data_IF_260095858768
#
_entry.id   IF_260095858768
#
_cell.length_a   1.000
_cell.length_b   1.000
_cell.length_c   1.000
_cell.angle_alpha   90.00
_cell.angle_beta   90.00
_cell.angle_gamma   90.00
#
_symmetry.space_group_name_H-M   'P 1'
#
loop_
_entity.id
_entity.type
_entity.pdbx_description
1 polymer ?
#
# COMPACT_ATOMS: atom_id res chain seq x y z
N UNK A 1 -12.81 2.98 -25.04
CA UNK A 1 -12.98 2.07 -26.22
C UNK A 1 -11.21 1.56 -25.12
N UNK A 2 -10.64 2.00 -24.78
CA UNK A 2 -9.04 1.59 -24.28
C UNK A 2 -9.18 0.89 -23.29
N UNK A 3 -10.48 0.90 -22.47
CA UNK A 3 -10.77 -0.06 -20.94
C UNK A 3 -11.62 -1.16 -21.31
N UNK A 4 -12.52 -1.21 -22.35
CA UNK A 4 -12.78 -2.25 -23.25
C UNK A 4 -11.68 -3.50 -23.98
N UNK A 5 -10.61 -2.68 -24.16
CA UNK A 5 -9.58 -3.29 -24.83
C UNK A 5 -8.67 -3.90 -24.30
N UNK A 6 -8.67 -3.43 -23.05
CA UNK A 6 -7.49 -3.61 -21.63
C UNK A 6 -8.21 -4.99 -21.62
N UNK A 7 -9.53 -5.21 -20.81
CA UNK A 7 -10.27 -6.05 -20.46
C UNK A 7 -10.25 -7.30 -21.40
N UNK A 8 -10.50 -7.10 -22.71
CA UNK A 8 -10.27 -8.14 -23.71
C UNK A 8 -9.10 -8.97 -23.37
N UNK A 9 -7.88 -8.20 -23.73
CA UNK A 9 -6.68 -8.75 -23.33
C UNK A 9 -6.19 -9.34 -22.32
N UNK A 10 -6.84 -9.22 -21.45
CA UNK A 10 -7.13 -9.80 -19.55
C UNK A 10 -7.79 -11.22 -19.91
N UNK A 11 -8.88 -10.92 -20.85
CA UNK A 11 -9.69 -12.26 -20.84
C UNK A 11 -8.99 -13.59 -22.02
N UNK A 12 -7.95 -12.91 -23.00
CA UNK A 12 -6.95 -13.51 -23.90
C UNK A 12 -6.42 -14.15 -23.04
N UNK A 13 -5.56 -13.37 -22.59
CA UNK A 13 -4.41 -13.85 -21.48
C UNK A 13 -4.69 -15.11 -20.53
N UNK A 14 -6.19 -15.12 -19.99
CA UNK A 14 -6.54 -15.90 -19.17
C UNK A 14 -6.89 -17.14 -19.84
N UNK A 15 -7.44 -17.17 -21.21
CA UNK A 15 -7.23 -18.32 -22.04
C UNK A 15 -5.90 -19.13 -22.42
N UNK A 16 -5.15 -18.08 -22.55
CA UNK A 16 -3.70 -18.89 -22.91
C UNK A 16 -3.10 -19.00 -21.96
N UNK A 17 -3.66 -19.61 -20.32
CA UNK A 17 -2.93 -20.21 -19.27
C UNK A 17 -2.36 -18.81 -18.17
N UNK A 18 -2.08 -17.72 -18.24
CA UNK A 18 -2.01 -17.05 -17.64
C UNK A 18 -1.95 -16.94 -16.49
N UNK A 19 -1.86 -17.06 -15.16
CA UNK A 19 -1.93 -17.72 -14.01
C UNK A 19 -2.94 -16.61 -13.26
N UNK A 20 -2.21 -15.23 -13.10
CA UNK A 20 -3.21 -14.08 -12.42
C UNK A 20 -4.49 -13.96 -13.34
N UNK A 21 -4.05 -13.64 -15.01
CA UNK A 21 -5.47 -13.18 -15.25
C UNK A 21 -6.52 -14.39 -15.07
N UNK A 22 -6.22 -15.66 -15.09
CA UNK A 22 -7.58 -16.66 -14.49
C UNK A 22 -8.23 -16.54 -13.54
N UNK A 23 -7.15 -16.33 -12.53
CA UNK A 23 -7.50 -15.99 -11.25
C UNK A 23 -8.43 -14.56 -11.05
N UNK A 24 -8.22 -13.52 -11.81
CA UNK A 24 -9.02 -12.30 -12.00
C UNK A 24 -10.56 -12.77 -12.40
N UNK A 25 -10.49 -13.52 -13.90
CA UNK A 25 -11.32 -13.30 -14.29
C UNK A 25 -12.39 -14.64 -13.91
N UNK A 26 -11.78 -15.14 -13.17
CA UNK A 26 -13.31 -16.53 -12.18
C UNK A 26 -13.37 -15.57 -11.03
N UNK A 27 -12.73 -14.87 -10.28
CA UNK A 27 -12.81 -14.29 -9.22
C UNK A 27 -14.37 -13.43 -9.56
N UNK A 28 -13.66 -12.65 -10.11
CA UNK A 28 -15.10 -11.55 -11.07
C UNK A 28 -15.97 -12.28 -11.27
N UNK A 29 -16.56 -13.37 -11.62
CA UNK A 29 -17.98 -14.29 -12.38
C UNK A 29 -18.37 -14.63 -10.76
N UNK A 30 -17.19 -14.87 -10.24
CA UNK A 30 -17.74 -15.63 -8.52
C UNK A 30 -18.49 -14.62 -7.91
N UNK A 31 -17.91 -13.11 -7.89
CA UNK A 31 -18.16 -12.49 -7.05
C UNK A 31 -19.73 -12.22 -7.91
N UNK A 32 -19.94 -11.76 -8.80
CA UNK A 32 -21.80 -11.55 -9.41
C UNK A 32 -22.51 -12.36 -8.90
N UNK A 33 -21.94 -14.12 -9.05
CA UNK A 33 -22.95 -15.62 -8.58
C UNK A 33 -23.19 -14.89 -7.07
N UNK A 34 -21.77 -14.88 -6.25
CA UNK A 34 -21.91 -14.80 -4.71
C UNK A 34 -23.30 -13.69 -4.30
N UNK A 35 -23.09 -12.59 -4.75
CA UNK A 35 -24.29 -11.13 -4.33
C UNK A 35 -25.05 -11.45 -4.97
N UNK A 36 -25.27 -12.14 -5.99
CA UNK A 36 -26.77 -12.11 -6.56
C UNK A 36 -27.31 -13.58 -5.53
N UNK A 37 -26.77 -14.42 -5.30
CA UNK A 37 -27.02 -15.49 -5.12
C UNK A 37 -27.95 -14.96 -3.55
N UNK A 38 -26.77 -13.88 -2.62
CA UNK A 38 -27.07 -13.46 -0.98
C UNK A 38 -28.35 -12.98 -1.19
N UNK A 39 -28.51 -12.02 -2.56
CA UNK A 39 -29.64 -11.51 -2.48
C UNK A 39 -31.15 -12.25 -2.15
N UNK A 40 -31.30 -13.56 -3.18
CA UNK A 40 -31.64 -14.16 -3.59
C UNK A 40 -33.08 -14.61 -2.02
N UNK A 41 -31.39 -15.36 -1.59
CA UNK A 41 -31.74 -16.35 0.00
C UNK A 41 -32.03 -14.93 0.93
N UNK A 42 -32.21 -13.89 0.72
CA UNK A 42 -32.78 -12.62 1.62
C UNK A 42 -33.99 -12.43 1.67
N UNK A 43 -34.40 -12.39 0.08
CA UNK A 43 -35.77 -12.28 -0.15
C UNK A 43 -36.45 -12.85 -0.04
N UNK A 44 -36.17 -13.90 0.26
CA UNK A 44 -36.73 -15.35 1.43
C UNK A 44 -37.17 -15.21 2.70
N UNK A 45 -36.70 -14.46 3.74
CA UNK A 45 -36.37 -14.59 5.09
C UNK A 45 -36.87 -12.74 5.35
N UNK A 46 -37.93 -12.15 5.97
CA UNK A 46 -38.01 -11.04 6.24
C UNK A 46 -37.29 -10.09 6.96
N UNK A 47 -36.61 -11.01 8.00
CA UNK A 47 -35.10 -10.77 9.01
C UNK A 47 -34.30 -10.02 8.65
N UNK A 48 -33.52 -10.45 7.26
CA UNK A 48 -32.32 -9.64 6.55
C UNK A 48 -31.97 -8.34 5.92
N UNK A 49 -33.00 -8.26 5.16
CA UNK A 49 -33.38 -6.60 4.44
C UNK A 49 -33.70 -5.77 5.58
N UNK A 50 -34.43 -6.26 6.42
CA UNK A 50 -34.73 -5.04 7.08
C UNK A 50 -33.65 -4.09 8.13
N UNK A 51 -32.61 -5.62 8.40
CA UNK A 51 -31.57 -4.77 9.48
C UNK A 51 -30.48 -4.38 8.29
N UNK A 52 -30.15 -4.26 7.19
CA UNK A 52 -29.49 -3.75 5.77
C UNK A 52 -29.78 -2.41 5.42
N UNK A 53 -31.19 -2.32 5.47
CA UNK A 53 -31.48 -1.16 4.87
C UNK A 53 -31.77 0.25 6.58
N UNK A 54 -31.77 -0.93 7.80
CA UNK A 54 -31.09 0.39 8.81
C UNK A 54 -30.19 0.74 9.17
N UNK A 55 -29.04 0.14 9.00
CA UNK A 55 -27.29 0.46 9.04
C UNK A 55 -26.90 0.78 8.16
N UNK A 56 -26.85 0.87 6.60
CA UNK A 56 -26.40 1.51 5.45
C UNK A 56 -24.83 0.51 5.29
N UNK A 57 -24.70 -0.05 4.03
CA UNK A 57 -23.75 -0.63 3.49
C UNK A 57 -22.44 0.81 2.95
N UNK A 58 -21.52 0.84 3.56
CA UNK A 58 -20.24 1.24 2.82
C UNK A 58 -19.34 0.32 2.10
N UNK A 59 -19.09 0.15 0.99
CA UNK A 59 -18.22 -0.34 0.13
C UNK A 59 -17.20 0.44 -0.06
N UNK A 60 -16.32 0.18 -0.30
CA UNK A 60 -14.63 0.57 0.11
C UNK A 60 -13.84 -0.41 -1.26
N UNK A 61 -13.68 0.98 -2.16
CA UNK A 61 -12.49 -0.18 -3.02
C UNK A 61 -10.68 0.59 -3.01
N UNK A 62 -10.47 -0.61 -3.14
CA UNK A 62 -8.77 -0.50 -3.56
C UNK A 62 -8.09 -1.77 -4.34
N UNK A 63 -7.57 -1.03 -5.27
CA UNK A 63 -7.16 -1.92 -6.31
C UNK A 63 -5.93 -3.09 -5.93
N UNK A 64 -4.90 -2.75 -5.07
CA UNK A 64 -3.88 -3.46 -4.56
C UNK A 64 -3.92 -3.43 -2.92
N UNK A 65 -2.74 -4.40 -2.98
CA UNK A 65 -2.68 -4.66 -1.20
C UNK A 65 -2.38 -2.77 -1.03
N UNK A 66 -1.76 -2.05 -0.94
CA UNK A 66 -0.51 -0.61 -1.41
C UNK A 66 -1.54 -0.07 -1.06
N UNK A 67 -2.79 0.23 -2.00
CA UNK A 67 -4.17 0.95 -1.58
C UNK A 67 -4.88 0.66 -0.23
N UNK A 68 -5.21 -0.59 -0.47
CA UNK A 68 -5.80 -1.32 0.76
C UNK A 68 -5.46 -0.52 1.98
N UNK A 69 -4.09 -0.75 2.21
CA UNK A 69 -2.86 0.00 3.67
C UNK A 69 -3.46 1.49 3.66
N UNK A 70 -3.95 1.73 2.81
CA UNK A 70 -4.74 3.33 2.60
C UNK A 70 -5.77 3.28 3.08
N UNK A 71 -6.87 2.77 2.70
CA UNK A 71 -8.41 2.14 3.25
C UNK A 71 -8.37 1.83 4.70
N UNK A 72 -7.55 1.00 5.16
CA UNK A 72 -7.75 0.04 6.24
C UNK A 72 -7.52 0.83 7.44
N UNK A 73 -6.64 2.46 8.20
CA UNK A 73 -7.12 3.05 9.04
C UNK A 73 -8.91 3.90 9.04
N UNK A 74 -8.82 4.01 8.17
CA UNK A 74 -10.80 4.26 8.15
C UNK A 74 -11.87 3.48 8.29
N UNK A 75 -11.45 1.91 7.93
CA UNK A 75 -12.07 0.52 7.74
C UNK A 75 -12.13 0.48 9.71
N UNK A 76 -10.97 0.49 9.87
CA UNK A 76 -10.78 -0.13 11.25
C UNK A 76 -11.61 0.50 12.64
N UNK A 77 -11.11 2.34 12.01
CA UNK A 77 -11.78 2.98 12.75
C UNK A 77 -13.42 2.81 12.72
N UNK A 78 -13.65 2.79 11.61
CA UNK A 78 -15.31 2.70 11.42
C UNK A 78 -15.99 1.75 11.96
N UNK A 79 -14.93 0.65 11.82
CA UNK A 79 -15.60 -1.02 12.53
C UNK A 79 -15.48 -0.66 14.11
N UNK A 80 -14.86 0.20 14.73
CA UNK A 80 -14.48 0.67 16.25
C UNK A 80 -15.63 1.72 16.67
N UNK A 81 -16.05 2.63 15.70
CA UNK A 81 -17.21 3.96 15.99
C UNK A 81 -18.30 3.60 15.51
N UNK A 82 -18.17 2.77 14.68
CA UNK A 82 -19.81 2.67 13.41
C UNK A 82 -19.93 1.02 13.75
N UNK A 83 -20.21 0.22 14.53
CA UNK A 83 -20.16 -1.48 14.44
C UNK A 83 -21.14 -1.65 13.61
N UNK A 84 -22.33 -1.15 13.91
CA UNK A 84 -23.57 -1.17 12.90
C UNK A 84 -23.41 -0.79 11.52
N UNK A 85 -22.84 -0.43 10.76
CA UNK A 85 -22.58 -0.58 9.29
C UNK A 85 -22.01 -1.79 8.55
N UNK A 86 -22.80 -2.05 8.07
CA UNK A 86 -21.99 -2.88 7.13
C UNK A 86 -20.84 -2.60 5.84
N UNK A 87 -19.34 -3.15 5.85
CA UNK A 87 -18.25 -2.80 5.13
C UNK A 87 -17.97 -4.03 3.88
N UNK A 88 -17.89 -3.20 2.79
CA UNK A 88 -17.71 -4.40 1.75
C UNK A 88 -16.44 -3.89 1.39
N UNK A 89 -15.58 -4.44 1.05
CA UNK A 89 -13.92 -3.84 0.33
C UNK A 89 -14.15 -5.23 -1.20
N UNK A 90 -13.36 -3.86 -1.78
CA UNK A 90 -12.98 -5.31 -3.08
C UNK A 90 -12.10 -4.40 -4.17
N UNK A 91 -11.25 -5.47 -4.18
CA UNK A 91 -10.35 -5.59 -5.02
C UNK A 91 -9.91 -5.73 -6.73
N UNK A 92 -9.28 -4.80 -7.04
CA UNK A 92 -8.99 -5.23 -8.89
C UNK A 92 -7.87 -6.20 -8.77
N UNK A 93 -6.82 -6.38 -8.41
CA UNK A 93 -5.75 -7.18 -8.27
C UNK A 93 -6.07 -8.61 -7.63
N UNK A 94 -5.23 -9.36 -7.96
CA UNK A 94 -5.23 -11.24 -7.55
C UNK A 94 -4.38 -10.76 -6.14
N UNK A 95 -3.67 -10.24 -6.20
CA UNK A 95 -2.53 -10.47 -5.12
C UNK A 95 -2.97 -9.78 -4.20
N UNK A 96 -3.97 -8.46 -3.93
CA UNK A 96 -4.70 -7.97 -2.79
C UNK A 96 -6.06 -8.70 -3.09
N UNK A 97 -6.20 -9.29 -3.35
CA UNK A 97 -7.95 -9.92 -2.93
C UNK A 97 -7.12 -11.14 -2.01
N UNK A 98 -6.14 -12.21 -2.99
CA UNK A 98 -5.67 -13.50 -2.03
C UNK A 98 -5.16 -13.10 -0.71
N UNK A 99 -4.53 -11.68 -0.33
CA UNK A 99 -3.92 -11.99 0.58
C UNK A 99 -4.57 -10.87 1.52
N UNK A 100 -6.00 -10.88 1.43
CA UNK A 100 -7.11 -9.70 1.78
C UNK A 100 -8.23 -10.62 1.83
N UNK A 101 -9.05 -11.38 1.46
CA UNK A 101 -10.16 -12.40 0.96
C UNK A 101 -10.63 -12.84 2.57
N UNK A 102 -9.83 -12.96 3.75
CA UNK A 102 -10.37 -13.16 5.17
C UNK A 102 -10.24 -11.94 6.02
N UNK A 103 -10.23 -11.09 5.59
CA UNK A 103 -9.68 -9.30 6.13
C UNK A 103 -11.16 -9.13 7.04
N UNK A 104 -10.98 -9.48 8.39
CA UNK A 104 -11.93 -10.10 9.61
C UNK A 104 -12.92 -8.34 10.12
N UNK A 105 -12.20 -7.14 9.48
CA UNK A 105 -12.48 -6.20 9.53
C UNK A 105 -14.07 -5.59 8.84
N UNK A 106 -13.85 -6.68 7.64
CA UNK A 106 -15.06 -6.30 6.60
C UNK A 106 -15.97 -7.51 6.48
N UNK A 107 -17.19 -7.08 6.65
CA UNK A 107 -18.17 -7.95 6.50
C UNK A 107 -18.28 -9.30 4.80
N UNK A 108 -17.77 -8.68 3.58
CA UNK A 108 -17.35 -9.38 2.74
C UNK A 108 -15.95 -8.31 1.80
N UNK A 109 -15.46 -9.46 1.64
CA UNK A 109 -13.95 -9.40 0.31
C UNK A 109 -14.75 -9.71 -0.76
N UNK A 110 -14.17 -9.25 -1.97
CA UNK A 110 -14.90 -9.47 -3.49
C UNK A 110 -13.50 -8.90 -4.58
N UNK A 111 -13.86 -9.43 -5.35
CA UNK A 111 -13.25 -8.80 -6.49
C UNK A 111 -13.95 -8.23 -7.43
N UNK A 112 -13.71 -6.94 -7.74
CA UNK A 112 -14.14 -5.35 -8.83
C UNK A 112 -14.49 -6.14 -10.07
N UNK A 113 -15.71 -6.40 -10.44
CA UNK A 113 -16.16 -7.12 -11.88
C UNK A 113 -15.30 -6.13 -13.02
N UNK A 114 -15.42 -6.34 -13.70
CA UNK A 114 -14.81 -5.27 -15.51
C UNK A 114 -15.33 -4.13 -15.26
N UNK A 115 -14.72 -3.05 -15.30
CA UNK A 115 -16.15 -1.59 -15.53
C UNK A 115 -16.51 -1.34 -16.65
N UNK A 116 -17.27 -2.14 -17.07
CA UNK A 116 -18.64 -2.30 -17.86
C UNK A 116 -19.98 -1.46 -17.35
N UNK A 117 -20.78 -0.43 -18.15
CA UNK A 117 -21.66 -0.35 -17.98
C UNK A 117 -22.52 -1.54 -17.37
N UNK A 118 -22.88 -2.44 -18.13
CA UNK A 118 -23.63 -4.18 -17.18
C UNK A 118 -23.26 -4.19 -16.25
N UNK A 119 -21.81 -4.42 -15.95
CA UNK A 119 -21.17 -5.34 -15.03
C UNK A 119 -21.40 -4.09 -13.43
N UNK A 120 -21.50 -2.89 -13.50
CA UNK A 120 -21.34 -1.95 -12.57
C UNK A 120 -23.02 -1.79 -12.19
N UNK A 121 -23.70 -1.60 -13.19
CA UNK A 121 -25.15 -2.15 -12.46
C UNK A 121 -25.69 -2.86 -12.46
N UNK A 122 -25.39 -4.62 -12.76
CA UNK A 122 -25.55 -5.63 -11.72
C UNK A 122 -25.02 -5.76 -10.20
N UNK A 123 -23.42 -5.28 -10.45
CA UNK A 123 -22.97 -5.31 -9.35
C UNK A 123 -23.63 -4.16 -8.45
N UNK A 124 -23.82 -2.69 -9.01
CA UNK A 124 -24.54 -2.13 -7.64
C UNK A 124 -25.87 -2.61 -7.19
N UNK A 125 -26.63 -3.06 -8.31
CA UNK A 125 -27.93 -3.79 -7.97
C UNK A 125 -28.22 -4.76 -6.76
N UNK A 126 -26.90 -5.58 -6.83
CA UNK A 126 -26.63 -6.95 -6.13
C UNK A 126 -25.94 -6.16 -4.61
N UNK A 127 -25.17 -5.25 -4.57
CA UNK A 127 -24.56 -4.83 -3.26
C UNK A 127 -25.19 -3.45 -2.82
N UNK A 128 -25.92 -2.93 -3.30
CA UNK A 128 -26.85 -2.04 -2.88
C UNK A 128 -26.26 -0.91 -1.33
N UNK A 129 -24.81 -0.29 -2.00
CA UNK A 129 -24.39 0.23 -1.46
C UNK A 129 -25.00 1.78 -0.97
N UNK A 130 -24.73 2.42 0.40
CA UNK A 130 -25.16 4.08 1.05
C UNK A 130 -24.51 4.57 0.73
N UNK A 131 -23.17 4.26 0.69
CA UNK A 131 -22.12 4.98 0.16
C UNK A 131 -20.81 4.17 -0.11
N UNK A 132 -19.65 4.76 -1.18
CA UNK A 132 -18.39 4.63 -1.83
C UNK A 132 -17.48 5.31 -1.50
N UNK A 133 -15.82 4.54 -1.29
CA UNK A 133 -15.13 4.85 -1.07
C UNK A 133 -14.36 4.34 -1.99
N UNK A 134 -13.45 5.20 -2.62
CA UNK A 134 -12.75 5.14 -3.17
C UNK A 134 -11.16 5.23 -3.26
N UNK A 135 -9.76 4.54 -3.36
CA UNK A 135 -8.56 4.80 -2.66
C UNK A 135 -7.80 5.50 -3.79
N UNK A 136 -7.36 6.34 -3.71
CA UNK A 136 -5.67 7.07 -4.47
C UNK A 136 -6.73 7.22 -6.34
N UNK A 137 -6.13 6.25 -7.04
CA UNK A 137 -6.61 6.21 -8.40
C UNK A 137 -7.44 5.35 -8.91
N UNK A 138 -8.30 5.05 -8.25
CA UNK A 138 -9.31 4.18 -8.77
C UNK A 138 -10.64 4.86 -9.21
N UNK A 139 -9.94 5.45 -10.39
CA UNK A 139 -11.77 6.27 -11.25
C UNK A 139 -12.64 5.57 -12.40
N UNK A 140 -12.84 4.50 -12.02
CA UNK A 140 -13.61 3.89 -12.93
C UNK A 140 -15.17 4.41 -13.58
N UNK A 141 -15.01 5.07 -14.45
CA UNK A 141 -16.42 5.61 -15.21
C UNK A 141 -17.56 4.98 -15.02
N UNK A 142 -17.53 3.79 -15.56
CA UNK A 142 -18.91 2.94 -15.32
C UNK A 142 -19.65 2.70 -13.78
N UNK A 143 -18.60 2.89 -13.12
CA UNK A 143 -18.89 2.74 -11.46
C UNK A 143 -19.56 4.11 -10.79
N UNK A 144 -18.44 4.78 -11.23
CA UNK A 144 -18.56 6.10 -11.27
C UNK A 144 -19.95 7.07 -11.57
N UNK A 145 -20.12 6.93 -12.58
CA UNK A 145 -21.40 7.35 -13.58
C UNK A 145 -22.19 6.51 -12.75
N UNK A 146 -22.38 5.71 -12.44
CA UNK A 146 -23.74 4.55 -12.15
C UNK A 146 -24.08 5.02 -10.68
N UNK A 147 -22.98 5.07 -9.90
CA UNK A 147 -23.34 6.06 -8.35
C UNK A 147 -23.79 6.94 -8.42
N UNK A 148 -23.19 8.56 -9.28
CA UNK A 148 -23.70 9.43 -8.94
C UNK A 148 -25.44 8.98 -9.89
N UNK A 149 -25.73 8.34 -10.75
CA UNK A 149 -27.08 8.34 -11.44
C UNK A 149 -28.03 7.90 -10.42
N UNK A 150 -27.65 7.12 -8.84
CA UNK A 150 -28.08 6.68 -8.19
C UNK A 150 -28.58 7.38 -7.17
N UNK A 151 -27.72 8.58 -7.12
CA UNK A 151 -27.32 9.72 -5.81
C UNK A 151 -26.61 9.25 -4.96
N UNK A 152 -25.73 8.16 -4.84
CA UNK A 152 -25.11 7.21 -3.76
C UNK A 152 -23.71 8.14 -3.39
N UNK A 153 -23.85 8.63 -2.28
CA UNK A 153 -22.36 9.75 -2.14
C UNK A 153 -21.09 8.63 -1.94
N UNK A 154 -20.54 9.74 -2.97
CA UNK A 154 -18.66 8.53 -3.45
C UNK A 154 -17.87 9.52 -3.01
N UNK A 155 -17.00 9.32 -2.26
CA UNK A 155 -15.88 9.66 -1.83
C UNK A 155 -14.08 9.19 -2.46
N UNK A 156 -13.59 9.91 -2.80
CA UNK A 156 -11.88 9.50 -3.15
C UNK A 156 -10.76 10.14 -1.67
N UNK A 157 -10.60 9.37 -1.79
CA UNK A 157 -9.56 9.59 -0.60
C UNK A 157 -8.11 8.92 -0.70
N UNK A 158 -7.06 9.31 0.06
CA UNK A 158 -5.61 9.47 -0.43
C UNK A 158 -5.30 9.83 -1.73
N UNK A 159 -6.19 10.70 -2.83
CA UNK A 159 -5.84 10.93 -4.02
C UNK A 159 -4.28 11.72 -4.61
N UNK A 160 -3.72 11.59 -5.17
CA UNK A 160 -3.05 12.12 -5.38
C UNK A 160 -3.03 12.09 -6.94
N UNK A 161 -2.68 13.99 -7.69
CA UNK A 161 -2.93 13.95 -8.75
C UNK A 161 -1.33 14.62 -9.67
N UNK A 162 -1.35 14.62 -10.91
CA UNK A 162 -0.22 14.71 -11.51
C UNK A 162 -0.08 15.38 -12.86
N UNK A 163 0.63 16.66 -13.26
CA UNK A 163 0.37 17.18 -14.36
C UNK A 163 -0.08 16.61 -15.52
N UNK A 164 0.93 15.39 -15.77
CA UNK A 164 1.44 14.67 -17.19
C UNK A 164 -0.50 13.71 -17.42
N UNK A 165 -1.04 13.77 -16.10
CA UNK A 165 -2.08 12.64 -16.29
C UNK A 165 -3.19 13.12 -17.15
N UNK A 166 -3.66 12.10 -17.86
CA UNK A 166 -5.23 12.06 -18.93
C UNK A 166 -5.88 13.76 -18.53
N UNK A 167 -6.51 13.56 -17.45
CA UNK A 167 -7.52 14.62 -16.73
C UNK A 167 -7.37 16.23 -17.48
N UNK A 168 -5.93 16.25 -17.27
CA UNK A 168 -5.06 17.31 -17.37
C UNK A 168 -4.73 17.48 -18.94
N UNK A 169 -4.71 16.94 -20.02
CA UNK A 169 -4.47 16.76 -21.43
C UNK A 169 -5.41 17.40 -21.60
N UNK A 170 -5.53 18.25 -23.11
CA UNK A 170 -6.54 19.12 -23.57
C UNK A 170 -7.04 17.62 -24.61
N UNK A 171 -7.08 16.67 -24.80
CA UNK A 171 -7.55 15.85 -25.10
C UNK A 171 -7.88 14.82 -24.28
N UNK A 172 -8.01 14.89 -22.98
CA UNK A 172 -8.64 14.20 -21.90
C UNK A 172 -9.49 14.89 -21.14
N UNK A 173 -10.19 16.39 -21.43
CA UNK A 173 -11.27 17.17 -20.61
C UNK A 173 -12.39 15.93 -20.53
N UNK A 174 -12.77 14.97 -21.51
CA UNK A 174 -13.79 14.78 -21.01
C UNK A 174 -13.92 13.55 -20.84
N UNK A 175 -12.47 13.01 -19.23
CA UNK A 175 -12.54 12.22 -18.70
C UNK A 175 -12.85 13.12 -16.94
N UNK A 176 -12.49 14.14 -17.30
CA UNK A 176 -13.14 14.89 -16.17
C UNK A 176 -13.95 14.75 -15.36
N UNK A 177 -15.49 14.82 -16.27
CA UNK A 177 -16.40 13.97 -15.79
C UNK A 177 -16.93 12.94 -14.91
N UNK A 178 -15.70 11.65 -15.03
CA UNK A 178 -15.52 10.95 -14.40
C UNK A 178 -15.40 11.43 -12.41
N UNK A 179 -14.44 12.70 -12.39
CA UNK A 179 -13.92 12.99 -11.22
C UNK A 179 -15.48 13.78 -10.50
N UNK A 180 -15.68 14.70 -11.15
CA UNK A 180 -17.41 15.15 -11.51
C UNK A 180 -18.29 14.27 -10.29
N UNK A 181 -17.83 13.10 -10.61
CA UNK A 181 -19.47 11.76 -9.85
C UNK A 181 -19.09 12.12 -8.46
N UNK A 182 -17.46 12.48 -7.71
CA UNK A 182 -17.45 11.79 -6.98
C UNK A 182 -18.03 13.21 -5.70
N UNK A 183 -18.56 13.16 -4.69
CA UNK A 183 -19.21 14.27 -3.72
C UNK A 183 -17.94 14.76 -2.92
N UNK A 184 -16.84 14.05 -2.90
CA UNK A 184 -15.90 14.52 -2.49
C UNK A 184 -14.72 14.07 -2.55
N UNK A 185 -12.98 15.36 -3.21
CA UNK A 185 -12.05 14.38 -3.02
C UNK A 185 -11.27 14.91 -2.02
N UNK A 186 -10.56 13.81 -1.32
CA UNK A 186 -9.78 14.21 -0.35
C UNK A 186 -8.31 13.50 -0.91
N UNK A 187 -7.18 15.00 -1.25
CA UNK A 187 -6.10 14.57 -1.94
C UNK A 187 -5.06 14.99 -0.77
N UNK A 188 -4.05 14.38 -1.02
CA UNK A 188 -2.77 13.92 -0.04
C UNK A 188 -1.87 15.51 -0.28
N UNK A 189 -1.93 16.68 -0.84
CA UNK A 189 -1.17 17.59 -1.14
C UNK A 189 -1.67 18.88 -1.97
N UNK A 190 -0.84 19.70 -2.22
CA UNK A 190 -1.25 21.43 -2.34
C UNK A 190 -1.56 20.95 -4.05
N UNK A 191 -0.60 20.59 -4.69
CA UNK A 191 -0.25 20.45 -5.99
C UNK A 191 -1.34 19.78 -6.56
N UNK A 192 -1.93 18.46 -5.93
CA UNK A 192 -2.86 17.69 -6.34
C UNK A 192 -4.12 18.51 -6.16
N UNK A 193 -4.42 19.47 -5.18
CA UNK A 193 -5.75 20.64 -4.82
C UNK A 193 -5.76 21.13 -6.48
N UNK A 194 -4.43 21.62 -6.44
CA UNK A 194 -4.29 23.06 -7.41
C UNK A 194 -5.34 22.55 -8.89
N UNK A 195 -4.51 21.23 -9.34
CA UNK A 195 -4.51 20.74 -10.28
C UNK A 195 -6.31 20.29 -10.47
N UNK A 196 -6.81 19.96 -9.34
CA UNK A 196 -8.33 19.78 -9.11
C UNK A 196 -9.06 20.98 -9.65
N UNK A 197 -8.88 22.03 -9.13
CA UNK A 197 -9.13 23.10 -8.83
C UNK A 197 -9.21 23.80 -10.43
N UNK A 198 -7.82 24.07 -11.07
CA UNK A 198 -7.57 24.52 -12.95
C UNK A 198 -8.35 23.58 -13.82
N UNK A 199 -9.04 21.92 -12.84
CA UNK A 199 -9.91 21.75 -14.09
C UNK A 199 -11.28 21.46 -13.48
N UNK A 200 -11.78 22.62 -12.59
CA UNK A 200 -13.02 23.24 -12.45
C UNK A 200 -13.25 21.98 -11.52
N UNK A 201 -12.59 21.22 -10.31
CA UNK A 201 -13.15 20.62 -9.64
C UNK A 201 -13.18 21.06 -7.95
N UNK A 202 -14.29 21.76 -7.90
CA UNK A 202 -14.53 22.68 -6.55
C UNK A 202 -14.62 21.19 -5.38
N UNK A 203 -15.11 20.28 -5.59
CA UNK A 203 -15.22 19.61 -4.47
C UNK A 203 -13.74 18.36 -3.96
N UNK A 204 -13.14 19.36 -3.31
CA UNK A 204 -11.82 18.91 -3.25
C UNK A 204 -11.51 19.32 -2.15
N UNK A 205 -10.55 18.71 -0.80
CA UNK A 205 -9.99 19.24 0.46
C UNK A 205 -8.54 18.70 -0.03
N UNK A 206 -7.95 19.03 0.98
CA UNK A 206 -5.92 18.35 0.98
C UNK A 206 -6.66 17.91 2.93
N UNK A 207 -6.22 16.22 2.47
CA UNK A 207 -6.54 15.00 4.08
C UNK A 207 -5.64 14.99 4.22
N UNK A 208 -4.02 14.51 3.51
CA UNK A 208 -3.04 13.63 3.48
C UNK A 208 -3.05 12.39 2.86
N UNK A 209 -2.17 11.83 3.55
CA UNK A 209 -1.89 9.68 2.97
C UNK A 209 -1.94 9.64 4.63
N UNK A 210 -3.73 8.77 4.35
CA UNK A 210 -3.60 7.62 5.48
C UNK A 210 -2.46 7.06 6.20
N UNK A 211 -1.71 6.62 5.16
CA UNK A 211 -0.48 5.34 5.42
C UNK A 211 0.43 5.90 6.50
N UNK A 212 0.59 7.62 6.44
CA UNK A 212 1.33 7.75 8.22
C UNK A 212 0.52 7.27 9.16
N UNK A 213 -0.82 7.82 9.29
CA UNK A 213 -1.86 7.20 10.14
C UNK A 213 -2.22 6.07 10.64
N UNK A 214 -1.75 5.55 9.67
CA UNK A 214 -1.39 3.28 9.68
C UNK A 214 0.00 2.85 10.30
N UNK A 215 0.78 3.61 9.84
CA UNK A 215 2.28 3.46 10.64
C UNK A 215 2.59 4.00 11.98
N UNK A 216 1.75 4.71 12.34
CA UNK A 216 1.88 5.40 13.73
C UNK A 216 0.72 4.41 14.19
N UNK A 217 0.19 3.45 14.16
CA UNK A 217 -1.07 2.75 14.76
C UNK A 217 0.40 1.33 14.50
N UNK A 218 0.98 1.04 13.87
CA UNK A 218 1.69 -0.02 13.91
C UNK A 218 2.94 -0.04 14.97
N UNK A 219 3.53 1.54 14.69
CA UNK A 219 4.68 1.36 16.02
C UNK A 219 4.72 1.40 16.89
N UNK A 220 3.38 2.07 17.58
CA UNK A 220 2.44 2.01 18.52
C UNK A 220 2.73 0.30 19.24
N UNK A 221 2.79 -1.03 18.76
CA UNK A 221 2.42 -2.30 18.95
C UNK A 221 3.06 -2.89 18.14
N UNK A 222 4.51 -2.29 18.43
CA UNK A 222 5.51 -3.64 17.65
C UNK A 222 5.48 -4.97 17.97
N UNK A 223 5.49 -6.01 17.12
CA UNK A 223 6.04 -7.04 17.15
C UNK A 223 7.02 -7.72 17.23
N UNK A 224 7.74 -8.47 18.58
CA UNK A 224 8.97 -8.95 18.86
C UNK A 224 8.75 -10.53 17.79
N UNK A 225 10.21 -10.14 17.35
CA UNK A 225 10.21 -11.55 16.57
C UNK A 225 11.82 -12.36 16.94
N UNK A 226 11.79 -12.78 18.39
CA UNK A 226 13.16 -13.65 19.23
C UNK A 226 14.16 -14.08 18.32
N UNK A 227 14.47 -14.30 17.08
CA UNK A 227 15.47 -14.59 15.88
C UNK A 227 16.08 -13.40 15.42
N UNK A 228 15.06 -12.52 15.61
CA UNK A 228 15.98 -11.28 14.67
C UNK A 228 16.60 -10.49 15.92
N UNK A 229 15.85 -10.96 17.27
CA UNK A 229 16.32 -10.50 18.50
C UNK A 229 17.80 -10.93 18.63
N UNK A 230 18.18 -12.28 18.90
CA UNK A 230 18.82 -13.17 18.99
C UNK A 230 20.13 -12.64 17.36
N UNK A 231 19.57 -12.44 16.13
CA UNK A 231 20.80 -12.04 15.49
C UNK A 231 21.30 -10.78 15.71
N UNK A 232 20.44 -10.13 16.27
CA UNK A 232 21.17 -8.46 16.52
C UNK A 232 22.16 -8.99 17.84
N UNK A 233 21.78 -9.37 18.91
CA UNK A 233 22.43 -9.69 19.83
C UNK A 233 23.25 -8.97 20.37
N UNK A 234 22.77 -7.83 20.67
CA UNK A 234 23.19 -6.16 21.29
C UNK A 234 24.08 -5.59 20.29
N UNK A 235 24.22 -5.97 19.34
CA UNK A 235 25.08 -5.00 18.22
C UNK A 235 24.14 -3.81 17.89
N UNK A 236 25.26 -2.36 17.81
CA UNK A 236 24.80 -1.22 17.61
C UNK A 236 25.22 -0.75 16.33
N UNK A 237 25.41 -1.60 15.13
CA UNK A 237 25.55 -1.09 14.15
C UNK A 237 24.71 -2.33 12.90
N UNK A 238 23.22 -2.35 12.70
CA UNK A 238 22.50 -2.98 12.32
C UNK A 238 21.44 -2.07 11.45
N UNK A 239 21.65 -2.54 10.06
CA UNK A 239 20.92 -1.93 8.77
C UNK A 239 19.60 -3.10 8.57
N UNK A 240 18.84 -2.53 8.42
CA UNK A 240 17.55 -2.78 7.52
C UNK A 240 17.43 -2.61 6.21
N UNK A 241 17.54 -3.86 5.35
CA UNK A 241 17.65 -3.23 3.47
C UNK A 241 16.22 -3.90 3.70
N UNK A 242 15.45 -3.28 3.06
CA UNK A 242 13.66 -3.83 2.88
C UNK A 242 13.27 -3.75 1.64
N UNK A 243 12.74 -4.88 1.11
CA UNK A 243 11.94 -4.92 -0.26
C UNK A 243 13.48 -4.64 -1.57
N UNK A 244 14.16 -5.27 -0.94
CA UNK A 244 15.61 -5.41 -1.66
C UNK A 244 15.31 -5.89 -3.08
N UNK A 245 15.97 -5.43 -4.23
CA UNK A 245 15.71 -5.83 -6.06
C UNK A 245 17.39 -6.69 -5.99
N UNK A 246 17.73 -7.38 -7.06
CA UNK A 246 19.47 -7.91 -7.27
C UNK A 246 20.58 -6.59 -7.57
N UNK A 247 20.33 -5.18 -8.16
CA UNK A 247 21.13 -4.33 -7.92
C UNK A 247 21.40 -3.99 -6.84
N UNK A 248 20.32 -3.67 -5.73
CA UNK A 248 20.64 -3.54 -4.49
C UNK A 248 21.32 -4.38 -3.60
N UNK A 249 20.87 -5.93 -3.79
CA UNK A 249 21.73 -6.60 -3.22
C UNK A 249 23.12 -6.81 -3.36
N UNK A 250 23.70 -6.54 -4.45
CA UNK A 250 25.08 -6.38 -5.29
C UNK A 250 25.93 -5.31 -4.46
N UNK A 251 25.39 -4.85 -4.24
CA UNK A 251 25.93 -3.57 -3.91
C UNK A 251 26.39 -3.51 -2.40
N UNK A 252 24.90 -3.87 -1.45
CA UNK A 252 24.72 -4.23 -0.15
C UNK A 252 25.81 -5.55 0.41
N UNK A 253 26.18 -6.50 -0.50
CA UNK A 253 27.20 -7.44 -0.34
C UNK A 253 28.38 -6.51 -0.35
N UNK A 254 28.93 -6.18 -1.62
CA UNK A 254 30.05 -5.30 -1.20
C UNK A 254 30.59 -4.49 -0.09
N UNK A 255 29.26 -3.35 0.51
CA UNK A 255 29.33 -3.17 1.65
C UNK A 255 29.64 -4.21 2.73
N UNK A 256 29.18 -5.14 3.15
CA UNK A 256 29.46 -5.92 4.17
C UNK A 256 30.51 -6.72 3.87
N UNK A 257 31.36 -6.81 2.52
CA UNK A 257 32.48 -7.04 2.71
C UNK A 257 33.53 -6.72 3.65
N UNK A 258 33.45 -5.39 3.00
CA UNK A 258 34.55 -3.81 3.51
C UNK A 258 33.70 -3.54 4.90
N UNK A 259 33.02 -4.06 5.67
CA UNK A 259 32.46 -3.62 7.47
C UNK A 259 32.12 -4.47 8.02
N UNK A 260 33.34 -4.96 8.56
CA UNK A 260 33.36 -6.15 9.52
C UNK A 260 32.44 -6.05 10.84
N UNK A 261 31.99 -5.38 11.26
CA UNK A 261 31.71 -4.55 12.49
C UNK A 261 29.68 -4.79 12.52
N UNK A 262 29.46 -4.46 10.93
CA UNK A 262 27.84 -4.29 11.06
C UNK A 262 27.70 -5.49 10.51
N UNK A 263 25.96 -5.38 11.04
CA UNK A 263 25.28 -6.45 10.90
C UNK A 263 24.09 -6.45 9.63
N UNK A 264 23.70 -6.90 8.66
CA UNK A 264 22.87 -7.01 7.88
C UNK A 264 21.12 -7.58 7.73
N UNK A 265 20.17 -6.98 8.34
CA UNK A 265 18.66 -7.35 8.01
C UNK A 265 18.17 -7.70 6.33
N UNK A 266 18.16 -8.56 5.85
CA UNK A 266 18.00 -8.55 4.27
C UNK A 266 16.84 -9.09 3.99
N UNK A 267 16.16 -7.85 3.34
CA UNK A 267 14.35 -8.74 3.27
C UNK A 267 14.12 -8.66 1.92
N UNK A 268 14.15 -8.92 0.78
CA UNK A 268 14.19 -9.70 -0.32
C UNK A 268 12.82 -8.94 -0.89
N UNK A 269 12.29 -8.14 -2.00
CA UNK A 269 11.16 -8.13 -2.49
C UNK A 269 10.44 -9.26 -3.12
N UNK A 270 10.69 -10.49 -3.76
CA UNK A 270 10.70 -11.42 -4.13
C UNK A 270 11.38 -12.75 -3.28
N UNK A 271 10.48 -13.57 -3.32
CA UNK A 271 11.44 -14.77 -2.42
C UNK A 271 10.98 -16.07 -3.05
N UNK A 272 11.17 -16.02 -4.42
CA UNK A 272 11.53 -16.90 -5.45
C UNK A 272 12.86 -17.81 -5.27
N UNK A 273 12.60 -19.59 -5.55
CA UNK A 273 14.06 -20.38 -5.23
C UNK A 273 15.55 -19.65 -6.33
N UNK A 274 14.70 -19.30 -7.48
CA UNK A 274 16.11 -18.75 -8.07
C UNK A 274 16.63 -17.17 -7.36
N UNK A 275 16.08 -16.28 -6.89
CA UNK A 275 16.05 -15.59 -6.39
C UNK A 275 16.79 -15.12 -5.17
N UNK A 276 16.83 -16.42 -4.21
CA UNK A 276 17.02 -17.07 -3.05
C UNK A 276 18.46 -17.51 -3.58
N UNK A 277 18.51 -17.94 -4.04
CA UNK A 277 19.68 -18.83 -4.58
C UNK A 277 20.69 -17.59 -5.10
N UNK A 278 20.42 -16.74 -5.91
CA UNK A 278 21.72 -15.66 -6.27
C UNK A 278 21.98 -15.27 -4.76
N UNK A 279 20.89 -14.36 -3.97
CA UNK A 279 21.13 -13.74 -2.74
C UNK A 279 22.46 -14.55 -1.53
N UNK A 280 21.81 -16.33 -1.89
CA UNK A 280 22.91 -17.35 -1.22
C UNK A 280 24.51 -16.93 -1.28
N UNK A 281 24.65 -17.24 -2.46
CA UNK A 281 25.60 -17.10 -3.45
C UNK A 281 26.34 -15.84 -2.99
N UNK A 282 25.90 -14.34 -3.27
CA UNK A 282 26.22 -12.91 -2.61
C UNK A 282 26.63 -12.80 -1.59
N UNK A 283 25.95 -13.68 -0.29
CA UNK A 283 26.40 -13.62 0.89
C UNK A 283 27.10 -15.22 1.44
N UNK A 284 27.97 -15.97 0.93
CA UNK A 284 28.08 -16.91 1.01
C UNK A 284 29.10 -16.93 2.04
N UNK A 285 29.01 -18.14 3.32
CA UNK A 285 29.85 -17.84 4.27
C UNK A 285 29.42 -16.23 5.74
N UNK A 286 28.24 -16.14 5.07
CA UNK A 286 28.22 -14.61 6.55
C UNK A 286 26.77 -14.67 7.00
N UNK A 287 25.80 -15.32 6.08
CA UNK A 287 24.74 -15.41 6.24
C UNK A 287 23.36 -16.27 6.89
N UNK A 288 23.00 -16.05 7.47
CA UNK A 288 22.13 -17.26 7.98
C UNK A 288 20.45 -16.81 7.12
N UNK A 289 19.72 -17.85 6.81
CA UNK A 289 17.86 -17.90 6.26
C UNK A 289 17.17 -17.68 7.47
N UNK A 290 16.80 -16.37 7.65
CA UNK A 290 15.12 -16.55 8.57
C UNK A 290 14.28 -18.07 8.99
N UNK A 291 14.16 -18.76 8.37
CA UNK A 291 13.64 -19.99 8.56
C UNK A 291 14.26 -21.18 8.78
N UNK A 292 15.44 -21.12 8.98
CA UNK A 292 16.86 -22.03 9.65
C UNK A 292 17.94 -21.34 10.31
N UNK A 293 17.51 -20.26 10.68
CA UNK A 293 18.03 -19.67 12.13
C UNK A 293 18.13 -20.73 13.10
N UNK A 294 19.58 -20.93 13.87
CA UNK A 294 19.75 -21.79 15.31
C UNK A 294 20.66 -21.09 16.20
N UNK A 295 20.51 -21.55 17.54
CA UNK A 295 21.18 -20.94 17.96
C UNK A 295 23.20 -20.93 18.43
N UNK A 296 23.45 -21.95 17.32
CA UNK A 296 24.80 -21.88 16.67
C UNK A 296 24.87 -20.85 15.50
N UNK A 297 24.12 -21.13 14.57
CA UNK A 297 24.54 -20.36 13.10
C UNK A 297 24.30 -18.91 13.01
N UNK A 298 22.94 -18.48 14.01
CA UNK A 298 22.94 -17.07 14.17
C UNK A 298 23.88 -16.39 14.95
N UNK A 299 24.93 -16.71 15.43
CA UNK A 299 26.10 -16.12 16.49
C UNK A 299 27.12 -15.81 15.47
N UNK A 300 27.25 -16.60 14.60
CA UNK A 300 28.52 -16.10 13.09
C UNK A 300 27.88 -15.44 12.50
N UNK A 301 26.49 -15.54 11.70
CA UNK A 301 26.21 -14.62 10.65
C UNK A 301 26.22 -12.86 10.56
N UNK A 302 26.62 -12.29 9.97
CA UNK A 302 26.51 -11.07 9.65
C UNK A 302 25.52 -10.45 8.83
N UNK A 303 24.57 -11.39 8.28
CA UNK A 303 23.59 -11.30 7.40
C UNK A 303 22.44 -12.29 7.71
N UNK A 304 21.21 -11.69 7.99
CA UNK A 304 19.80 -12.24 8.20
C UNK A 304 19.37 -12.32 6.82
N UNK A 305 18.89 -13.51 5.86
CA UNK A 305 18.57 -13.45 4.72
C UNK A 305 16.65 -13.60 5.22
N UNK A 306 15.66 -12.53 5.12
CA UNK A 306 14.18 -12.88 5.94
C UNK A 306 14.05 -13.74 4.36
N UNK A 307 13.27 -14.83 4.80
CA UNK A 307 13.23 -15.69 3.15
C UNK A 307 11.64 -16.08 3.33
N UNK A 308 10.88 -15.09 4.13
CA UNK A 308 9.47 -15.13 4.47
C UNK A 308 8.73 -13.98 4.47
N UNK A 309 7.28 -13.68 4.23
CA UNK A 309 6.77 -12.37 3.76
C UNK A 309 5.78 -12.46 4.96
N UNK A 310 5.65 -10.89 4.71
CA UNK A 310 4.82 -9.72 6.11
C UNK A 310 5.71 -9.49 7.21
N UNK A 311 7.27 -9.59 7.29
CA UNK A 311 7.88 -9.55 9.04
C UNK A 311 8.42 -8.21 8.75
N UNK A 312 8.37 -7.52 7.30
CA UNK A 312 9.59 -6.28 7.41
C UNK A 312 9.34 -5.22 8.29
N UNK A 313 7.68 -4.85 8.33
CA UNK A 313 7.72 -3.66 9.30
C UNK A 313 7.60 -4.02 10.52
N UNK A 314 7.80 -5.15 11.48
CA UNK A 314 8.21 -5.42 12.19
C UNK A 314 9.43 -6.05 12.63
N UNK A 315 10.88 -5.54 11.42
CA UNK A 315 11.84 -6.01 11.61
C UNK A 315 12.56 -4.61 11.58
N UNK A 316 12.05 -3.56 11.38
CA UNK A 316 12.36 -2.04 11.17
C UNK A 316 12.75 -1.76 12.39
N UNK A 317 12.28 -1.82 13.60
CA UNK A 317 12.87 -1.29 14.92
C UNK A 317 14.04 -2.17 15.18
N UNK A 318 14.37 -3.69 14.74
CA UNK A 318 15.85 -3.86 15.31
C UNK A 318 17.44 -3.45 14.54
N UNK A 319 16.92 -1.69 13.45
CA UNK A 319 18.33 -1.38 13.03
C UNK A 319 17.55 0.24 13.29
N UNK A 320 19.27 0.41 13.13
CA UNK A 320 19.53 2.12 13.29
C UNK A 320 19.23 2.70 11.96
N UNK A 321 19.72 1.92 10.72
CA UNK A 321 19.63 2.36 9.32
C UNK A 321 18.75 1.93 8.76
N UNK A 322 17.79 1.92 7.59
CA UNK A 322 16.93 1.65 6.96
C UNK A 322 17.36 2.00 5.12
N UNK A 323 17.70 0.95 4.34
CA UNK A 323 17.92 0.65 3.16
C UNK A 323 16.49 0.09 2.21
N UNK A 324 16.03 0.92 1.51
CA UNK A 324 14.71 0.72 0.79
C UNK A 324 15.07 0.88 -0.54
N UNK A 325 14.94 -0.55 -1.11
CA UNK A 325 15.45 -1.14 -2.26
C UNK A 325 14.13 -0.82 -3.64
N UNK A 326 14.34 -0.82 -4.73
CA UNK A 326 14.09 -1.12 -5.99
C UNK A 326 14.43 0.58 -6.43
N UNK A 327 15.37 1.43 -6.03
CA UNK A 327 15.16 2.38 -6.69
C UNK A 327 16.13 2.89 -7.63
N UNK A 328 17.15 1.66 -7.75
CA UNK A 328 18.03 1.11 -8.92
C UNK A 328 17.25 0.79 -10.17
N UNK A 329 15.37 0.31 -9.97
CA UNK A 329 15.05 -0.43 -11.28
C UNK A 329 13.61 0.16 -11.34
N UNK A 330 12.69 -0.23 -10.87
CA UNK A 330 11.53 -0.30 -10.83
C UNK A 330 10.59 1.06 -10.05
N UNK A 331 11.51 1.41 -9.14
CA UNK A 331 11.18 2.61 -8.32
C UNK A 331 11.27 2.26 -6.71
N UNK A 332 11.35 3.38 -5.88
CA UNK A 332 11.77 2.71 -4.11
C UNK A 332 10.01 1.97 -3.95
N UNK A 333 10.37 1.26 -2.59
CA UNK A 333 9.13 0.81 -2.20
C UNK A 333 8.94 1.95 -0.79
N UNK A 334 7.89 1.43 0.03
CA UNK A 334 7.56 2.00 1.08
C UNK A 334 8.87 2.50 2.47
N UNK A 335 9.25 3.79 2.13
CA UNK A 335 9.99 4.75 2.96
C UNK A 335 9.20 4.76 4.66
N UNK A 336 7.63 5.21 4.51
CA UNK A 336 7.22 5.85 5.77
C UNK A 336 7.35 4.67 6.59
N UNK A 337 7.61 3.29 6.66
CA UNK A 337 7.54 2.06 7.49
C UNK A 337 8.93 2.74 8.35
N UNK A 338 9.61 1.99 7.95
CA UNK A 338 11.52 2.68 8.24
C UNK A 338 11.11 4.25 9.03
N UNK A 339 10.96 5.39 8.46
CA UNK A 339 11.18 6.32 9.01
C UNK A 339 9.87 6.78 10.04
N UNK A 340 8.78 6.24 9.83
CA UNK A 340 8.01 5.84 11.57
C UNK A 340 8.69 5.18 13.24
N UNK A 341 9.85 4.43 12.73
CA UNK A 341 10.20 3.82 13.55
C UNK A 341 11.67 4.79 14.01
N UNK A 342 11.34 6.17 13.45
CA UNK A 342 13.05 7.15 13.57
C UNK A 342 13.78 6.54 13.39
N UNK A 343 14.02 5.91 12.05
CA UNK A 343 15.23 5.39 11.34
C UNK A 343 15.78 6.48 10.05
N UNK A 344 17.11 7.10 9.89
CA UNK A 344 17.57 7.53 8.66
C UNK A 344 17.29 6.54 7.80
N UNK A 345 16.79 7.26 6.41
CA UNK A 345 16.47 6.47 5.40
C UNK A 345 17.47 6.47 4.37
N UNK A 346 18.06 5.16 3.67
CA UNK A 346 18.71 5.42 2.14
C UNK A 346 17.78 4.63 1.10
N UNK A 347 17.73 5.05 -0.09
CA UNK A 347 17.42 4.59 -1.35
C UNK A 347 18.15 4.74 -2.81
N UNK A 348 18.45 4.68 -3.98
CA UNK A 348 18.55 4.38 -5.52
C UNK A 348 17.97 5.84 -5.73
N UNK A 349 18.49 6.16 -6.96
CA UNK A 349 18.16 7.23 -7.79
C UNK A 349 16.39 7.64 -8.08
N UNK A 350 15.23 6.28 -8.12
CA UNK A 350 14.59 6.77 -9.13
C UNK A 350 13.37 6.53 -7.45
N UNK A 351 13.39 7.64 -7.10
CA UNK A 351 12.64 8.15 -5.82
C UNK A 351 11.74 9.27 -6.12
N UNK A 352 11.24 10.14 -7.71
CA UNK A 352 10.78 11.31 -8.18
C UNK A 352 9.40 11.21 -7.62
N UNK A 353 8.59 10.10 -8.00
CA UNK A 353 7.63 10.02 -7.86
C UNK A 353 7.02 9.62 -6.48
N UNK A 354 7.35 9.52 -6.20
CA UNK A 354 7.49 9.12 -4.34
C UNK A 354 6.93 10.77 -3.28
N UNK A 355 5.99 10.98 -3.03
CA UNK A 355 5.85 12.33 -2.25
C UNK A 355 6.88 12.20 -1.17
N UNK A 356 6.74 11.18 -0.22
CA UNK A 356 7.05 10.68 0.93
C UNK A 356 8.67 10.44 1.17
N UNK A 357 9.26 10.23 -0.40
CA UNK A 357 10.41 10.28 -0.01
C UNK A 357 10.88 11.66 -0.06
N UNK A 358 10.86 12.57 -0.67
CA UNK A 358 10.80 14.24 -1.31
C UNK A 358 10.89 14.41 0.94
N UNK A 359 9.79 14.27 1.04
CA UNK A 359 9.44 14.73 2.38
C UNK A 359 10.53 14.72 3.26
N UNK A 360 11.04 13.34 3.33
CA UNK A 360 11.85 12.61 4.27
C UNK A 360 13.50 13.55 3.62
N UNK A 361 13.85 13.69 2.79
CA UNK A 361 15.16 14.11 1.66
C UNK A 361 15.11 15.90 2.25
N UNK A 362 13.62 16.69 1.99
CA UNK A 362 13.89 18.21 2.84
C UNK A 362 13.55 18.19 4.10
N UNK A 363 13.43 16.99 4.72
CA UNK A 363 13.13 17.28 6.29
C UNK A 363 15.13 16.69 6.73
N UNK A 364 15.83 16.31 5.97
CA UNK A 364 16.91 16.07 5.82
C UNK A 364 17.35 14.43 6.80
N UNK A 365 16.22 13.44 6.68
CA UNK A 365 15.90 12.22 7.27
C UNK A 365 16.01 11.31 5.87
N UNK A 366 16.26 11.57 4.57
CA UNK A 366 16.55 10.22 4.00
C UNK A 366 17.82 11.00 3.14
N UNK A 367 18.55 10.21 1.85
CA UNK A 367 19.42 10.31 1.48
C UNK A 367 19.23 9.69 -0.11
N UNK A 368 19.32 9.69 -0.87
CA UNK A 368 19.25 8.66 -2.36
C UNK A 368 21.20 8.73 -2.63
N UNK A 369 20.90 7.76 -3.18
CA UNK A 369 22.52 7.17 -3.21
C UNK A 369 22.42 6.71 -4.93
N UNK A 370 23.63 7.04 -5.81
CA UNK A 370 23.52 6.96 -7.79
C UNK A 370 24.26 5.73 -7.62
N UNK A 371 25.33 5.24 -6.74
CA UNK A 371 26.79 4.33 -7.01
C UNK A 371 26.84 3.29 -5.74
N UNK A 372 27.51 2.71 -5.84
CA UNK A 372 28.34 1.77 -3.99
C UNK A 372 29.36 3.16 -3.00
N UNK A 373 29.76 4.26 -3.97
CA UNK A 373 30.43 5.09 -3.45
C UNK A 373 29.63 6.19 -2.33
N UNK A 374 28.84 6.35 -2.87
CA UNK A 374 27.73 7.11 -2.86
C UNK A 374 27.12 6.43 -0.92
N UNK A 375 27.02 5.11 -1.64
CA UNK A 375 26.10 3.98 -0.58
C UNK A 375 26.93 3.84 0.63
N UNK A 376 28.62 3.80 0.38
CA UNK A 376 28.87 3.65 1.70
C UNK A 376 28.79 4.49 2.33
N UNK A 377 29.55 5.78 1.77
CA UNK A 377 29.35 6.84 2.60
C UNK A 377 28.32 7.15 2.99
N UNK A 378 26.92 7.46 2.46
CA UNK A 378 25.55 7.48 3.08
C UNK A 378 25.54 6.51 4.25
N UNK A 379 25.81 5.04 4.47
CA UNK A 379 25.48 4.54 5.22
C UNK A 379 26.31 4.37 6.43
N UNK A 380 27.96 4.84 6.20
CA UNK A 380 28.73 5.25 7.74
C UNK A 380 28.14 6.83 8.11
N UNK A 381 27.97 7.44 7.18
CA UNK A 381 27.14 8.78 7.82
C UNK A 381 25.52 8.48 8.68
N UNK A 382 25.07 8.00 8.22
CA UNK A 382 23.71 7.42 8.78
C UNK A 382 24.12 6.77 10.13
N UNK A 383 24.83 5.83 9.98
CA UNK A 383 25.11 4.72 11.21
C UNK A 383 25.67 5.76 12.57
N UNK A 384 26.69 6.86 12.04
CA UNK A 384 27.24 7.42 12.38
C UNK A 384 26.49 8.63 13.76
N UNK A 385 25.34 9.07 12.53
CA UNK A 385 24.34 10.46 13.39
C UNK A 385 22.74 9.73 13.32
N UNK A 386 22.66 7.99 13.15
CA UNK A 386 20.95 7.50 13.29
C UNK A 386 20.93 8.39 14.09
N UNK A 387 20.46 8.97 15.50
CA UNK A 387 19.26 8.98 16.26
C UNK A 387 18.98 10.94 15.88
N UNK A 388 20.10 11.60 15.31
CA UNK A 388 19.73 12.96 15.01
C UNK A 388 18.30 13.03 13.66
N UNK A 389 19.20 12.16 12.90
CA UNK A 389 18.62 11.72 11.30
C UNK A 389 17.02 10.79 11.70
N UNK A 390 17.36 10.32 12.30
CA UNK A 390 16.24 9.48 12.87
C UNK A 390 14.95 10.36 13.99
N UNK A 391 14.91 10.91 14.40
CA UNK A 391 14.45 12.15 14.79
C UNK A 391 13.52 13.04 14.02
N UNK A 392 14.27 12.99 12.81
CA UNK A 392 14.13 14.07 12.03
C UNK A 392 13.20 13.21 11.24
N UNK A 393 13.38 12.37 10.96
CA UNK A 393 12.36 11.26 10.33
C UNK A 393 10.89 10.74 11.25
N UNK A 394 10.88 10.76 12.24
CA UNK A 394 9.79 11.00 13.10
C UNK A 394 9.19 11.70 13.21
N UNK A 395 9.88 12.81 13.18
CA UNK A 395 9.59 14.43 13.30
C UNK A 395 8.30 14.47 11.83
N UNK A 396 8.92 14.31 11.16
CA UNK A 396 8.30 14.16 9.43
C UNK A 396 6.79 13.53 9.06
N UNK A 397 6.47 12.35 10.12
CA UNK A 397 5.74 11.57 10.17
C UNK A 397 4.81 11.87 10.66
N UNK A 398 5.23 12.20 11.95
CA UNK A 398 4.59 13.30 13.25
C UNK A 398 3.58 14.28 12.07
N UNK A 399 4.41 15.09 11.55
CA UNK A 399 3.58 15.93 10.76
C UNK A 399 2.61 15.57 9.71
N UNK A 400 2.82 15.09 9.16
CA UNK A 400 1.84 14.24 8.39
C UNK A 400 0.50 13.71 8.75
N UNK A 401 0.63 13.18 10.15
CA UNK A 401 -0.58 12.42 10.43
C UNK A 401 -1.69 13.30 10.74
N UNK A 402 -2.81 12.67 10.62
CA UNK A 402 -4.31 12.91 11.01
C UNK A 402 -5.68 13.20 9.32
N UNK A 403 -4.61 12.15 8.69
CA UNK A 403 -5.68 12.33 7.21
C UNK A 403 -6.59 11.64 7.68
N UNK A 404 -6.63 9.98 7.94
CA UNK A 404 -7.98 9.81 8.68
C UNK A 404 -8.98 10.38 9.67
N UNK A 405 -8.28 11.25 10.56
CA UNK A 405 -8.73 11.86 11.10
C UNK A 405 -10.61 12.95 10.73
N UNK A 406 -9.20 13.63 9.63
CA UNK A 406 -10.23 14.87 8.80
C UNK A 406 -11.38 13.96 8.07
N UNK A 407 -10.95 12.78 7.31
CA UNK A 407 -11.80 12.55 6.55
C UNK A 407 -12.88 11.59 6.96
N UNK A 408 -12.94 11.06 7.92
CA UNK A 408 -13.63 10.20 8.99
C UNK A 408 -14.73 11.45 9.60
N UNK A 409 -14.43 12.26 10.24
CA UNK A 409 -15.05 13.57 10.95
C UNK A 409 -15.87 14.49 10.08
N UNK A 410 -15.21 14.22 8.66
CA UNK A 410 -15.94 15.34 7.29
C UNK A 410 -16.99 14.33 6.81
N UNK A 411 -17.00 13.04 7.14
CA UNK A 411 -17.59 12.68 5.92
C UNK A 411 -18.72 11.57 6.96
N UNK A 412 -18.59 11.23 8.18
CA UNK A 412 -19.42 10.85 9.08
C UNK A 412 -20.07 11.53 10.57
N UNK A 413 -19.18 12.48 10.77
CA UNK A 413 -19.50 13.23 12.09
C UNK A 413 -19.94 14.41 11.24
N UNK A 414 -20.04 15.50 10.32
CA UNK A 414 -20.44 16.75 9.95
C UNK A 414 -22.04 16.58 9.10
N UNK A 415 -22.80 15.23 9.65
CA UNK A 415 -23.92 15.36 8.87
C UNK A 415 -25.07 15.57 9.99
#
# INVERSE_FOLDING_TARGET
MCMYLYFLLIRIAALFGHKKARLLVRGQAQTLKNLTAKRSNSDSGLSATAVYQRSGLIWIHAASVGEFEQARPLIERLRREKPQHKIVVTFFSPSGYEMRKNYAQADGVYYLPFATRTNARRFLDALQPTMAIFVKYEFWPAYLHELKRRNIPTYSISAIFRPGQLFFRPWGKWYLDTLRCFTHIYVQDQASLQLLREGGISRSSIAGDTRFDRMAEVTAHPKQIPVVEQFVGGSRQVIVAGSTWPQDEALLARFIDNSLAIKLILVPHEIDDKHLHTIFELFEGRMVRYTRANDVNIRHARVLVVDTMGLLSSIYPYGQVAYIGGGFGVGIHNTIEAAAYGMPVLFGPNYQHFREAKGLIAAGAAESVKNYDELQNALLRALDNHAETGARAAQYVQSELGATDKIYKEIFQNK
#
